data_IF_263203999054
#
_entry.id   IF_263203999054
#
_cell.length_a   1.000
_cell.length_b   1.000
_cell.length_c   1.000
_cell.angle_alpha   90.00
_cell.angle_beta   90.00
_cell.angle_gamma   90.00
#
_symmetry.space_group_name_H-M   'P 1'
#
loop_
_entity.id
_entity.type
_entity.pdbx_description
1 polymer ?
#
# COMPACT_ATOMS: atom_id res chain seq x y z
N UNK A 1 -44.74 -37.79 -22.22
CA UNK A 1 -43.91 -37.60 -20.97
C UNK A 1 -42.80 -36.57 -21.23
N UNK A 2 -43.74 -35.26 -21.46
CA UNK A 2 -42.45 -34.22 -22.01
C UNK A 2 -41.43 -33.55 -21.58
N UNK A 3 -39.91 -34.05 -21.68
CA UNK A 3 -38.72 -33.40 -21.34
C UNK A 3 -38.62 -32.42 -21.72
N UNK A 4 -38.61 -31.43 -20.53
CA UNK A 4 -38.40 -29.60 -20.45
C UNK A 4 -36.77 -29.34 -19.92
N UNK A 5 -35.91 -29.91 -20.79
CA UNK A 5 -34.74 -29.32 -20.71
C UNK A 5 -34.22 -27.65 -20.72
N UNK A 6 -34.50 -27.28 -19.72
CA UNK A 6 -34.19 -25.89 -20.27
C UNK A 6 -32.70 -25.47 -20.25
N UNK A 7 -32.08 -25.43 -21.47
CA UNK A 7 -30.96 -24.97 -21.47
C UNK A 7 -31.14 -23.45 -20.96
N UNK A 8 -30.27 -23.66 -20.27
CA UNK A 8 -30.32 -22.12 -19.41
C UNK A 8 -28.94 -21.58 -20.11
N UNK A 9 -28.98 -20.85 -20.99
CA UNK A 9 -28.27 -19.95 -21.61
C UNK A 9 -27.28 -19.07 -20.35
N UNK A 10 -25.95 -18.29 -20.69
CA UNK A 10 -24.68 -18.01 -19.79
C UNK A 10 -25.49 -16.85 -19.21
N UNK A 11 -25.34 -17.36 -17.87
CA UNK A 11 -25.69 -16.44 -16.81
C UNK A 11 -24.86 -15.29 -16.94
N UNK A 12 -25.11 -14.41 -17.67
CA UNK A 12 -24.72 -13.17 -17.13
C UNK A 12 -24.23 -12.57 -16.07
N UNK A 13 -22.95 -12.45 -15.95
CA UNK A 13 -22.18 -11.70 -14.64
C UNK A 13 -21.51 -10.74 -15.01
N UNK A 14 -21.78 -9.81 -13.53
CA UNK A 14 -21.25 -8.60 -14.05
C UNK A 14 -19.99 -8.09 -12.54
N UNK A 15 -18.99 -7.66 -13.42
CA UNK A 15 -18.12 -7.34 -11.91
C UNK A 15 -18.22 -6.41 -11.28
N UNK A 16 -17.66 -6.75 -9.49
CA UNK A 16 -17.63 -5.26 -8.95
C UNK A 16 -16.23 -5.19 -8.47
N UNK A 17 -16.07 -3.60 -8.31
CA UNK A 17 -14.79 -3.33 -7.06
C UNK A 17 -15.17 -2.92 -5.60
N UNK A 18 -15.19 -4.11 -4.43
CA UNK A 18 -15.80 -4.29 -3.87
C UNK A 18 -14.54 -4.08 -3.08
N UNK A 19 -14.44 -3.15 -2.10
CA UNK A 19 -13.32 -2.34 -0.82
C UNK A 19 -13.16 -3.69 0.06
N UNK A 20 -12.24 -3.98 1.04
CA UNK A 20 -12.17 -5.24 1.82
C UNK A 20 -12.89 -4.98 3.26
N UNK A 21 -13.14 -3.84 3.24
CA UNK A 21 -13.91 -3.52 4.67
C UNK A 21 -15.36 -4.03 4.29
N UNK A 22 -15.71 -3.74 3.04
CA UNK A 22 -17.16 -3.88 3.01
C UNK A 22 -17.21 -5.22 2.04
N UNK A 23 -16.67 -6.42 1.59
CA UNK A 23 -16.64 -7.58 1.59
C UNK A 23 -17.88 -8.54 1.91
N UNK A 24 -18.36 -7.88 3.30
CA UNK A 24 -19.44 -8.52 4.09
C UNK A 24 -20.44 -8.23 3.66
N UNK A 25 -20.86 -6.97 3.06
CA UNK A 25 -21.94 -6.20 2.94
C UNK A 25 -22.58 -6.46 1.28
N UNK A 26 -21.29 -6.66 0.59
CA UNK A 26 -21.25 -6.94 -0.23
C UNK A 26 -21.96 -8.50 -0.61
N UNK A 27 -21.28 -9.35 0.20
CA UNK A 27 -21.57 -10.62 0.29
C UNK A 27 -23.37 -11.01 0.68
N UNK A 28 -23.58 -10.26 1.77
CA UNK A 28 -25.07 -10.30 1.88
C UNK A 28 -25.97 -9.85 0.77
N UNK A 29 -25.93 -8.77 -0.12
CA UNK A 29 -26.53 -8.70 -1.13
C UNK A 29 -26.32 -9.30 -2.55
N UNK A 30 -25.60 -10.73 -1.80
CA UNK A 30 -25.17 -11.44 -3.13
C UNK A 30 -23.94 -11.83 -3.79
N UNK A 31 -23.14 -10.75 -3.79
CA UNK A 31 -21.55 -10.85 -4.44
C UNK A 31 -21.03 -12.35 -4.25
N UNK A 32 -20.20 -12.81 -4.69
CA UNK A 32 -19.69 -13.83 -5.49
C UNK A 32 -17.98 -13.53 -5.59
N UNK A 33 -17.57 -14.64 -5.45
CA UNK A 33 -16.10 -14.40 -5.11
C UNK A 33 -15.53 -14.85 -6.66
N UNK A 34 -14.84 -14.45 -7.86
CA UNK A 34 -13.89 -15.41 -8.59
C UNK A 34 -12.20 -15.94 -8.10
N UNK A 35 -11.89 -16.95 -7.86
CA UNK A 35 -10.59 -16.84 -7.13
C UNK A 35 -9.82 -16.88 -8.52
N UNK A 36 -10.05 -17.14 -9.49
CA UNK A 36 -9.40 -17.04 -10.88
C UNK A 36 -8.82 -15.54 -11.18
N UNK A 37 -9.97 -14.86 -11.13
CA UNK A 37 -10.21 -13.46 -11.51
C UNK A 37 -9.87 -12.75 -10.32
N UNK A 38 -9.17 -12.95 -8.89
CA UNK A 38 -9.27 -12.44 -7.88
C UNK A 38 -10.32 -11.52 -7.61
N UNK A 39 -11.48 -11.34 -8.13
CA UNK A 39 -12.22 -10.03 -8.45
C UNK A 39 -13.67 -10.62 -7.79
N UNK A 40 -14.55 -9.50 -6.82
CA UNK A 40 -16.00 -9.75 -7.10
C UNK A 40 -16.96 -9.81 -8.12
N UNK A 41 -17.71 -10.58 -7.79
CA UNK A 41 -18.99 -10.31 -9.21
C UNK A 41 -20.27 -10.34 -8.84
N UNK A 42 -21.05 -9.93 -9.42
CA UNK A 42 -23.16 -10.03 -9.41
C UNK A 42 -23.38 -11.30 -9.62
N UNK A 43 -23.66 -12.48 -9.38
CA UNK A 43 -24.34 -13.53 -10.49
C UNK A 43 -25.33 -13.67 -11.06
N UNK A 44 -26.20 -12.43 -10.78
CA UNK A 44 -27.47 -12.01 -11.57
C UNK A 44 -27.92 -10.67 -11.64
N UNK A 45 -27.34 -9.91 -12.06
CA UNK A 45 -27.05 -8.63 -12.58
C UNK A 45 -28.40 -8.32 -13.76
N UNK A 46 -28.79 -6.85 -12.91
CA UNK A 46 -28.27 -6.20 -11.74
C UNK A 46 -28.68 -6.55 -10.78
N UNK A 47 -28.32 -6.88 -10.14
CA UNK A 47 -28.69 -6.27 -8.20
C UNK A 47 -28.49 -4.96 -7.77
N UNK A 48 -30.25 -4.28 -7.58
CA UNK A 48 -29.98 -3.30 -6.94
C UNK A 48 -28.95 -2.53 -5.84
N UNK A 49 -28.64 -3.76 -4.94
CA UNK A 49 -27.85 -3.68 -3.58
C UNK A 49 -26.52 -4.08 -3.63
N UNK A 50 -25.66 -3.97 -5.11
CA UNK A 50 -24.83 -4.21 -5.59
C UNK A 50 -24.32 -2.94 -6.28
N UNK A 51 -25.05 -2.00 -6.77
CA UNK A 51 -25.16 -0.55 -7.43
C UNK A 51 -23.77 -0.29 -6.91
N UNK A 52 -23.69 0.41 -5.41
CA UNK A 52 -22.44 0.84 -5.50
C UNK A 52 -21.10 0.48 -5.24
N UNK A 53 -21.01 -0.82 -5.46
CA UNK A 53 -19.64 -1.23 -5.94
C UNK A 53 -19.11 -1.77 -8.02
N UNK A 54 -20.20 -1.40 -8.57
CA UNK A 54 -20.32 -1.27 -9.91
C UNK A 54 -18.60 -1.31 -10.63
N UNK A 55 -18.61 -2.35 -11.38
CA UNK A 55 -17.25 -2.01 -11.71
C UNK A 55 -17.07 -0.56 -12.38
N UNK A 56 -15.74 0.23 -12.02
CA UNK A 56 -15.77 1.16 -13.05
C UNK A 56 -14.54 0.56 -13.86
N UNK A 57 -13.81 1.87 -15.16
CA UNK A 57 -13.58 1.56 -15.64
C UNK A 57 -11.63 0.97 -15.43
N UNK A 58 -11.03 -0.09 -16.44
CA UNK A 58 -9.96 -0.40 -15.92
C UNK A 58 -9.03 0.59 -15.81
N UNK A 59 -8.41 0.69 -15.04
CA UNK A 59 -6.84 1.54 -14.96
C UNK A 59 -5.83 0.85 -15.75
N UNK A 60 -5.16 2.24 -16.36
CA UNK A 60 -4.10 0.97 -17.71
C UNK A 60 -2.75 0.32 -16.71
N UNK A 61 -2.62 -0.56 -17.53
CA UNK A 61 -1.37 -1.49 -16.39
C UNK A 61 -0.25 -0.73 -16.39
N UNK A 62 0.10 0.10 -17.67
CA UNK A 62 1.29 1.19 -17.47
C UNK A 62 0.67 2.58 -16.47
N UNK A 63 0.49 3.03 -15.58
CA UNK A 63 0.01 4.19 -15.52
C UNK A 63 0.75 5.54 -16.26
N UNK A 64 0.03 6.56 -16.76
CA UNK A 64 1.06 7.43 -17.50
C UNK A 64 1.75 8.46 -16.43
N UNK A 65 3.08 8.47 -16.93
CA UNK A 65 4.12 9.33 -16.71
C UNK A 65 4.95 8.13 -15.65
N UNK A 66 4.35 7.08 -15.64
CA UNK A 66 5.03 6.11 -15.01
C UNK A 66 6.41 5.48 -15.31
N UNK A 67 7.66 5.53 -14.76
CA UNK A 67 8.86 4.32 -14.59
C UNK A 67 8.79 3.53 -13.59
N UNK A 68 8.67 2.43 -14.80
CA UNK A 68 8.42 0.69 -13.59
C UNK A 68 10.16 0.30 -13.26
N UNK A 69 11.30 1.17 -13.86
CA UNK A 69 12.42 0.47 -13.16
C UNK A 69 12.47 2.06 -12.03
N UNK A 70 11.71 3.11 -11.47
CA UNK A 70 12.18 3.85 -10.72
C UNK A 70 11.81 3.45 -9.15
N UNK A 71 12.80 3.18 -8.38
CA UNK A 71 12.78 2.86 -7.18
C UNK A 71 12.70 1.46 -6.99
N UNK A 72 13.28 0.40 -8.04
CA UNK A 72 13.01 -1.01 -8.10
C UNK A 72 14.60 -1.49 -6.94
N UNK A 73 13.85 -2.90 -6.57
CA UNK A 73 14.49 -3.47 -5.93
C UNK A 73 14.04 -2.91 -4.11
N UNK A 74 14.67 -3.07 -3.36
CA UNK A 74 14.82 -3.59 -1.88
C UNK A 74 16.02 -2.22 -1.44
N UNK A 75 15.21 -1.85 -0.86
CA UNK A 75 15.91 -0.52 0.04
C UNK A 75 15.16 0.21 1.13
N UNK A 76 15.57 0.79 2.42
CA UNK A 76 14.96 1.66 3.41
C UNK A 76 14.95 2.76 2.56
N UNK A 77 13.34 3.14 2.56
CA UNK A 77 12.51 4.08 2.47
C UNK A 77 11.53 5.00 3.49
N UNK A 78 12.46 5.27 3.88
CA UNK A 78 11.86 6.68 5.06
C UNK A 78 10.97 7.66 4.83
N UNK A 79 9.91 7.67 5.05
CA UNK A 79 8.90 8.62 4.28
C UNK A 79 8.98 9.79 5.44
N UNK A 80 8.97 11.03 4.97
CA UNK A 80 9.40 12.18 5.59
C UNK A 80 8.37 12.49 6.63
N UNK A 81 8.55 12.92 7.99
CA UNK A 81 7.40 13.74 8.80
C UNK A 81 6.28 13.98 8.29
N UNK A 82 6.51 14.87 7.88
CA UNK A 82 5.39 15.96 7.42
C UNK A 82 4.54 15.37 5.94
N UNK A 83 5.28 14.60 5.55
CA UNK A 83 4.38 13.51 4.54
C UNK A 83 3.54 12.23 4.98
N UNK A 84 3.89 11.79 6.42
CA UNK A 84 3.21 10.85 6.95
C UNK A 84 1.57 10.99 6.80
N UNK A 85 0.78 9.71 6.91
CA UNK A 85 -0.52 9.24 6.73
C UNK A 85 -1.07 9.99 5.39
N UNK A 86 -0.29 10.49 4.45
CA UNK A 86 -0.83 11.14 2.94
C UNK A 86 0.23 9.56 2.21
N UNK A 87 -0.79 8.60 1.74
CA UNK A 87 -0.97 7.99 0.64
C UNK A 87 -1.81 7.75 -0.23
N UNK A 88 -1.51 7.02 -1.26
CA UNK A 88 -2.54 7.18 -2.09
C UNK A 88 -4.04 6.15 -1.82
N UNK A 89 -3.88 5.32 -0.94
CA UNK A 89 -4.93 4.56 -0.40
C UNK A 89 -6.06 5.93 0.51
N UNK A 90 -5.46 7.09 0.97
CA UNK A 90 -6.11 7.84 1.82
C UNK A 90 -6.60 8.53 0.46
N UNK A 91 -5.88 8.98 -0.51
CA UNK A 91 -6.08 10.44 -1.28
C UNK A 91 -7.42 10.07 -2.44
N UNK A 92 -7.62 8.22 -2.79
CA UNK A 92 -8.53 8.27 -3.73
C UNK A 92 -10.06 7.65 -2.96
N UNK A 93 -10.73 7.14 -3.54
CA UNK A 93 -12.01 6.46 -3.41
C UNK A 93 -11.63 4.88 -2.78
N UNK A 94 -12.66 4.36 -1.80
CA UNK A 94 -12.11 3.28 -1.34
C UNK A 94 -11.98 1.94 -2.96
N UNK A 95 -12.85 2.33 -3.77
CA UNK A 95 -13.38 1.76 -4.93
C UNK A 95 -12.14 1.79 -6.22
N UNK A 96 -11.58 2.89 -6.02
CA UNK A 96 -10.63 3.59 -7.20
C UNK A 96 -9.07 2.77 -6.41
N UNK A 97 -9.18 2.49 -5.29
CA UNK A 97 -8.09 1.61 -4.42
C UNK A 97 -8.02 0.45 -4.67
N UNK A 98 -8.77 0.05 -4.62
CA UNK A 98 -9.63 -1.56 -4.96
C UNK A 98 -9.08 -1.87 -6.15
N UNK A 99 -9.74 -0.87 -7.77
CA UNK A 99 -9.10 -1.18 -9.35
C UNK A 99 -7.76 -0.78 -9.30
N UNK A 100 -6.82 -0.17 -8.54
CA UNK A 100 -5.59 0.33 -8.76
C UNK A 100 -5.07 -0.99 -8.00
N UNK A 101 -5.19 -1.69 -6.41
CA UNK A 101 -4.58 -2.47 -6.10
C UNK A 101 -4.47 -3.53 -6.92
N UNK A 102 -5.35 -4.14 -7.15
CA UNK A 102 -6.01 -5.26 -8.70
C UNK A 102 -4.96 -5.51 -9.59
N UNK A 103 -4.88 -3.95 -9.98
CA UNK A 103 -4.44 -3.74 -11.49
C UNK A 103 -2.94 -4.27 -10.86
N UNK A 104 -2.41 -3.07 -10.13
CA UNK A 104 -0.92 -3.42 -9.69
C UNK A 104 0.00 -4.98 -9.02
N UNK A 105 -1.39 -5.70 -8.30
CA UNK A 105 -1.06 -7.16 -8.13
C UNK A 105 -1.18 -8.16 -9.93
N UNK A 106 -2.01 -7.98 -10.60
CA UNK A 106 -1.85 -8.41 -12.12
C UNK A 106 -0.81 -8.28 -12.66
N UNK A 107 -0.36 -7.07 -12.77
CA UNK A 107 0.76 -6.70 -13.53
C UNK A 107 2.02 -7.23 -12.77
N UNK A 108 2.17 -7.27 -11.66
CA UNK A 108 3.57 -8.16 -10.94
C UNK A 108 3.27 -9.59 -11.23
N UNK A 109 2.76 -10.52 -11.46
CA UNK A 109 1.82 -11.79 -11.93
C UNK A 109 1.62 -12.33 -10.18
N UNK A 110 1.25 -11.23 -9.05
CA UNK A 110 1.10 -11.65 -7.79
C UNK A 110 2.49 -12.06 -7.20
N UNK A 111 3.66 -11.67 -7.84
CA UNK A 111 4.63 -11.74 -7.01
C UNK A 111 5.22 -10.36 -6.39
N UNK A 112 5.97 -10.22 -5.33
CA UNK A 112 6.96 -9.24 -5.22
C UNK A 112 7.47 -8.89 -5.74
N UNK A 113 7.59 -7.50 -6.44
CA UNK A 113 8.42 -7.27 -7.45
C UNK A 113 10.15 -6.96 -6.95
N UNK A 114 10.20 -6.86 -5.68
CA UNK A 114 11.43 -6.66 -5.12
C UNK A 114 12.15 -8.11 -4.81
N UNK A 115 11.34 -9.27 -4.14
CA UNK A 115 11.90 -10.62 -3.87
C UNK A 115 11.64 -11.64 -4.52
N UNK A 116 10.47 -11.18 -5.65
CA UNK A 116 9.58 -12.73 -6.28
C UNK A 116 8.93 -13.38 -5.15
N UNK A 117 9.04 -13.01 -4.29
CA UNK A 117 8.07 -14.06 -3.22
C UNK A 117 6.35 -13.58 -3.93
N UNK A 118 5.86 -14.93 -3.34
CA UNK A 118 3.97 -14.85 -3.51
C UNK A 118 3.76 -14.96 -2.35
N UNK A 119 2.25 -14.72 -2.10
CA UNK A 119 1.69 -14.93 -0.72
C UNK A 119 1.75 -16.01 -0.34
N UNK A 120 1.84 -16.19 0.86
CA UNK A 120 1.42 -17.56 1.50
C UNK A 120 1.02 -17.24 3.31
N UNK A 121 0.03 -17.56 3.29
CA UNK A 121 -0.83 -17.89 4.58
C UNK A 121 -0.17 -18.22 5.40
N UNK A 122 0.35 -19.44 5.55
CA UNK A 122 1.17 -20.38 6.39
C UNK A 122 2.31 -19.37 7.03
N UNK A 123 3.06 -18.56 6.24
CA UNK A 123 3.83 -17.85 6.59
C UNK A 123 3.58 -16.48 6.92
N UNK A 124 2.56 -16.10 7.02
CA UNK A 124 1.89 -15.12 7.01
C UNK A 124 2.63 -13.80 6.20
N UNK A 125 2.32 -13.89 4.95
CA UNK A 125 3.22 -13.30 3.72
C UNK A 125 1.99 -12.83 3.07
N UNK A 126 1.73 -11.22 3.39
CA UNK A 126 0.96 -10.79 2.13
C UNK A 126 1.66 -9.90 1.07
N UNK A 127 1.02 -9.63 -0.02
CA UNK A 127 1.57 -8.79 -0.78
C UNK A 127 0.70 -7.35 -0.63
N UNK A 128 1.16 -6.29 -1.12
CA UNK A 128 0.97 -4.95 -0.32
C UNK A 128 1.07 -4.49 -1.55
N UNK A 129 0.32 -3.31 -2.60
CA UNK A 129 1.34 -1.86 -2.62
C UNK A 129 1.57 -1.21 -2.21
N UNK A 130 2.92 -0.16 -2.74
CA UNK A 130 3.38 0.48 -1.79
C UNK A 130 4.07 1.60 -3.16
N UNK A 131 3.85 3.29 -2.84
CA UNK A 131 4.47 4.11 -3.42
C UNK A 131 5.76 4.39 -3.45
N UNK A 132 6.31 4.71 -4.24
CA UNK A 132 7.49 5.48 -4.88
C UNK A 132 7.53 6.76 -4.85
N UNK A 133 7.90 7.47 -4.10
CA UNK A 133 8.14 8.48 -4.57
C UNK A 133 9.45 9.90 -4.60
N UNK A 134 9.21 10.85 -5.73
CA UNK A 134 10.22 11.59 -5.62
C UNK A 134 10.06 13.12 -5.09
N UNK A 135 11.51 13.25 -5.13
CA UNK A 135 11.38 14.67 -3.90
C UNK A 135 11.91 16.07 -4.68
N UNK A 136 11.22 16.57 -4.89
CA UNK A 136 11.79 17.84 -5.42
C UNK A 136 12.02 18.93 -4.40
N UNK A 137 13.34 19.35 -3.50
CA UNK A 137 14.13 19.82 -2.45
C UNK A 137 13.93 21.26 -2.90
N UNK A 138 13.85 21.65 -4.02
CA UNK A 138 13.93 23.01 -4.90
C UNK A 138 12.49 23.67 -4.97
N UNK A 139 11.54 23.10 -4.93
CA UNK A 139 10.17 23.21 -5.44
C UNK A 139 9.09 22.86 -3.92
N UNK A 140 9.69 22.27 -3.36
CA UNK A 140 8.87 21.36 -2.20
C UNK A 140 7.73 20.53 -2.80
N UNK A 141 8.23 19.86 -3.94
CA UNK A 141 7.09 18.85 -4.24
C UNK A 141 7.10 17.03 -4.06
N UNK A 142 6.32 16.18 -3.72
CA UNK A 142 6.20 15.19 -3.13
C UNK A 142 5.66 14.58 -4.68
N UNK A 143 6.05 13.87 -5.64
CA UNK A 143 5.35 13.44 -6.57
C UNK A 143 5.32 11.91 -6.83
N UNK A 144 4.50 11.30 -6.87
CA UNK A 144 4.06 10.03 -7.19
C UNK A 144 5.23 9.65 -8.80
N UNK A 145 5.61 8.45 -8.49
CA UNK A 145 6.59 7.93 -9.63
C UNK A 145 6.26 6.78 -9.55
N UNK A 146 6.16 5.58 -8.86
CA UNK A 146 5.26 4.15 -8.97
C UNK A 146 4.36 3.79 -7.94
N UNK A 147 3.76 2.43 -8.57
CA UNK A 147 3.00 1.88 -7.65
C UNK A 147 3.93 0.36 -7.33
N UNK A 148 4.19 -0.08 -6.60
CA UNK A 148 4.99 -1.35 -6.59
C UNK A 148 4.62 -2.31 -5.50
N UNK A 149 4.21 -3.68 -6.26
CA UNK A 149 3.89 -4.77 -5.35
C UNK A 149 5.17 -5.07 -4.76
N UNK A 150 4.73 -5.39 -3.10
CA UNK A 150 5.77 -5.76 -2.24
C UNK A 150 5.37 -6.73 -1.16
N UNK A 151 6.04 -8.04 -1.11
CA UNK A 151 5.39 -9.06 0.14
C UNK A 151 5.62 -7.99 1.22
N UNK A 152 5.11 -8.69 2.73
CA UNK A 152 5.29 -7.83 4.08
C UNK A 152 6.46 -7.72 4.53
N UNK A 153 7.62 -8.53 4.35
CA UNK A 153 8.95 -8.38 4.67
C UNK A 153 9.41 -7.37 3.97
N UNK A 154 9.16 -7.42 2.35
CA UNK A 154 9.78 -5.85 1.88
C UNK A 154 9.03 -4.65 1.85
N UNK A 155 8.07 -4.99 2.47
CA UNK A 155 7.27 -3.57 2.87
C UNK A 155 7.45 -3.21 4.28
N UNK A 156 7.90 -3.90 5.10
CA UNK A 156 8.66 -3.79 6.57
C UNK A 156 9.86 -3.08 6.61
N UNK A 157 10.58 -3.68 5.49
CA UNK A 157 11.98 -3.46 5.19
C UNK A 157 12.26 -2.28 4.68
N UNK A 158 11.07 -1.63 3.52
CA UNK A 158 11.15 -0.33 3.25
C UNK A 158 10.95 0.95 4.10
N UNK A 159 9.88 0.28 5.35
CA UNK A 159 9.68 1.19 6.36
C UNK A 159 10.56 0.72 7.57
N UNK A 160 11.46 0.78 7.36
CA UNK A 160 12.70 1.18 8.87
C UNK A 160 12.11 1.45 9.86
N UNK A 161 11.90 3.16 9.80
CA UNK A 161 11.19 3.71 10.81
C UNK A 161 10.27 3.17 11.41
N UNK A 162 9.55 2.56 11.09
CA UNK A 162 7.98 2.05 11.52
C UNK A 162 8.86 0.69 12.25
N UNK A 163 9.73 -0.50 11.69
CA UNK A 163 9.86 -1.52 11.73
C UNK A 163 10.66 -1.27 13.23
N UNK A 164 11.37 -0.27 13.37
CA UNK A 164 11.80 0.35 14.73
C UNK A 164 10.89 0.60 15.94
N UNK A 165 10.22 1.56 15.30
CA UNK A 165 8.86 1.88 16.66
C UNK A 165 8.38 0.53 17.03
N UNK A 166 8.38 -0.44 16.03
CA UNK A 166 7.33 -2.07 16.81
C UNK A 166 8.21 -3.23 16.86
N UNK A 167 9.95 -2.37 17.29
CA UNK A 167 10.91 -3.73 18.02
C UNK A 167 10.80 -4.91 16.86
N UNK A 168 10.87 -4.32 15.26
CA UNK A 168 11.05 -5.50 14.29
C UNK A 168 12.25 -5.12 13.21
N UNK A 169 13.23 -3.99 13.74
CA UNK A 169 14.38 -3.87 12.97
C UNK A 169 15.41 -4.66 12.45
N UNK A 170 15.19 -5.49 13.75
CA UNK A 170 16.50 -6.91 12.93
C UNK A 170 15.47 -7.98 11.85
N UNK A 171 14.18 -8.21 11.81
CA UNK A 171 13.78 -8.99 10.76
C UNK A 171 13.53 -7.77 9.58
N UNK A 172 13.54 -6.72 10.01
CA UNK A 172 13.54 -5.69 8.29
C UNK A 172 14.52 -6.07 7.81
N UNK A 173 15.97 -5.92 8.79
CA UNK A 173 17.68 -5.93 8.22
C UNK A 173 17.88 -6.81 7.39
N UNK A 174 17.54 -7.99 8.27
CA UNK A 174 17.94 -9.80 8.28
C UNK A 174 17.16 -9.90 6.56
N UNK A 175 16.08 -9.54 6.31
CA UNK A 175 15.62 -9.63 5.29
C UNK A 175 16.27 -8.42 3.66
N UNK A 176 16.32 -7.34 4.65
CA UNK A 176 17.25 -6.28 3.77
C UNK A 176 18.38 -7.23 2.97
N UNK A 177 19.20 -7.44 4.06
CA UNK A 177 20.70 -8.75 3.23
C UNK A 177 20.21 -9.36 2.77
N UNK A 178 19.74 -10.25 2.78
CA UNK A 178 19.44 -11.14 2.52
C UNK A 178 18.40 -11.28 1.14
N UNK A 179 18.02 -10.25 0.54
CA UNK A 179 16.74 -9.72 -0.99
C UNK A 179 18.20 -9.48 -1.80
N UNK A 180 19.19 -8.26 -0.94
CA UNK A 180 20.14 -7.60 -2.04
C UNK A 180 21.62 -7.87 -1.94
N UNK A 181 22.00 -8.57 -1.07
CA UNK A 181 22.96 -9.42 -1.01
C UNK A 181 24.73 -8.35 -0.15
N UNK A 182 23.59 -7.10 0.03
CA UNK A 182 24.37 -6.27 1.17
C UNK A 182 25.40 -7.35 2.39
N UNK A 183 26.53 -6.33 2.48
CA UNK A 183 27.26 -7.05 3.87
C UNK A 183 26.70 -6.35 5.12
N UNK A 184 26.83 -6.22 6.04
CA UNK A 184 26.76 -5.75 7.36
C UNK A 184 26.90 -4.33 7.38
N UNK A 185 28.09 -3.86 6.57
CA UNK A 185 28.64 -2.79 6.86
C UNK A 185 27.62 -1.98 5.51
N UNK A 186 27.76 -2.62 4.18
CA UNK A 186 26.47 -1.86 3.69
C UNK A 186 25.32 -1.17 4.01
N UNK A 187 24.45 -2.44 4.75
CA UNK A 187 23.58 -2.16 5.47
C UNK A 187 23.44 -0.97 6.48
N UNK A 188 24.35 -0.91 7.55
CA UNK A 188 24.50 0.14 8.35
C UNK A 188 24.97 1.42 7.50
N UNK A 189 25.61 1.52 6.62
CA UNK A 189 25.55 2.79 5.50
C UNK A 189 24.50 3.36 4.45
N UNK A 190 23.67 2.11 4.20
CA UNK A 190 22.37 2.57 3.93
C UNK A 190 21.43 2.88 4.24
N UNK A 191 21.71 2.46 5.83
CA UNK A 191 20.18 2.99 6.76
C UNK A 191 21.03 4.22 7.41
N UNK A 192 22.44 4.52 7.71
CA UNK A 192 22.63 5.62 7.97
C UNK A 192 22.15 7.11 6.81
N UNK A 193 22.79 6.70 5.91
CA UNK A 193 21.99 7.48 4.51
C UNK A 193 20.51 7.62 4.61
N UNK A 194 19.74 6.77 4.66
CA UNK A 194 18.35 7.38 4.75
C UNK A 194 18.43 7.80 5.78
N UNK A 195 18.68 7.37 7.29
CA UNK A 195 18.45 7.98 7.95
C UNK A 195 18.86 9.68 7.88
N UNK A 196 19.78 10.19 7.20
CA UNK A 196 20.13 11.72 7.18
C UNK A 196 19.18 12.50 6.03
N UNK A 197 18.94 11.55 4.93
CA UNK A 197 17.60 12.25 3.96
C UNK A 197 16.74 12.42 4.55
N UNK A 198 16.27 11.53 5.77
CA UNK A 198 14.52 11.20 6.58
C UNK A 198 14.77 12.53 7.54
N UNK A 199 16.14 12.91 8.09
CA UNK A 199 16.29 14.02 8.93
C UNK A 199 15.96 15.22 7.93
N UNK A 200 16.91 15.45 6.76
CA UNK A 200 16.63 16.43 5.92
C UNK A 200 15.60 17.06 5.17
N UNK A 201 15.00 15.75 4.75
CA UNK A 201 12.99 16.07 3.84
C UNK A 201 12.34 16.45 5.27
N UNK A 202 12.71 15.96 6.79
CA UNK A 202 11.35 15.78 7.55
C UNK A 202 11.51 17.36 7.81
N UNK A 203 12.58 18.18 7.78
CA UNK A 203 12.65 19.74 7.78
C UNK A 203 11.78 20.74 6.77
N UNK A 204 11.08 20.13 6.32
CA UNK A 204 10.10 20.71 5.00
C UNK A 204 8.72 20.16 5.09
N UNK A 205 8.01 21.01 4.09
CA UNK A 205 6.71 20.78 4.19
C UNK A 205 6.21 20.17 2.56
N UNK A 206 5.77 19.55 2.09
CA UNK A 206 5.74 18.75 0.77
C UNK A 206 4.14 19.19 0.35
N UNK A 207 4.05 19.43 -0.45
CA UNK A 207 3.04 19.53 -1.67
C UNK A 207 3.03 17.89 -2.59
N UNK A 208 1.50 17.76 -2.32
CA UNK A 208 1.75 16.21 -3.11
C UNK A 208 1.35 16.26 -4.97
N UNK A 209 1.57 15.70 -5.60
CA UNK A 209 1.67 15.13 -7.03
C UNK A 209 1.40 13.96 -7.18
N UNK A 210 -0.03 13.97 -7.70
CA UNK A 210 -0.84 12.74 -8.14
C UNK A 210 -1.27 12.28 -9.37
N UNK A 211 -0.67 13.84 -10.45
CA UNK A 211 -1.06 13.56 -11.34
C UNK A 211 -1.41 12.25 -12.81
N UNK A 212 -0.22 11.36 -11.82
CA UNK A 212 -0.36 10.00 -12.81
C UNK A 212 -1.40 9.34 -12.25
N UNK A 213 -2.39 9.31 -11.59
CA UNK A 213 -3.67 9.21 -10.98
C UNK A 213 -4.50 9.47 -11.87
N UNK A 214 -4.70 10.63 -12.02
CA UNK A 214 -6.00 11.68 -12.26
C UNK A 214 -5.71 11.38 -13.71
N UNK A 215 -4.38 11.20 -14.22
CA UNK A 215 -4.33 11.68 -15.98
C UNK A 215 -4.82 9.57 -15.97
N UNK A 216 -4.59 8.74 -15.15
CA UNK A 216 -5.21 7.70 -15.38
C UNK A 216 -6.83 7.43 -15.16
N UNK A 217 -7.60 8.44 -15.10
CA UNK A 217 -9.04 8.32 -14.40
C UNK A 217 -9.55 7.92 -13.21
N UNK A 218 -8.17 8.45 -12.48
CA UNK A 218 -8.67 7.88 -10.59
C UNK A 218 -8.78 9.13 -10.15
N UNK A 219 -10.53 9.33 -9.30
CA UNK A 219 -10.87 10.65 -8.72
C UNK A 219 -10.17 10.83 -7.58
N UNK A 220 -9.34 11.87 -7.27
CA UNK A 220 -8.73 12.22 -5.71
C UNK A 220 -9.94 12.68 -4.92
N UNK A 221 -9.84 12.21 -3.87
CA UNK A 221 -10.05 12.60 -2.78
C UNK A 221 -9.14 14.04 -1.80
N UNK A 222 -10.11 15.30 -2.04
CA UNK A 222 -9.20 16.25 -1.23
C UNK A 222 -8.02 15.78 -0.11
N UNK A 223 -6.66 15.61 -0.47
CA UNK A 223 -5.94 15.48 0.46
C UNK A 223 -6.15 16.70 1.96
N UNK A 224 -5.69 16.44 2.42
CA UNK A 224 -5.88 17.24 3.72
C UNK A 224 -4.77 18.27 3.50
N UNK A 225 -4.85 19.63 3.48
CA UNK A 225 -3.72 20.72 3.36
C UNK A 225 -2.71 20.33 3.92
N UNK A 226 -1.51 20.78 3.81
CA UNK A 226 -0.11 20.14 4.32
C UNK A 226 0.46 20.87 5.63
N UNK A 227 -0.35 21.58 5.87
CA UNK A 227 -0.24 21.60 7.66
C UNK A 227 -0.89 21.79 8.07
N UNK A 228 -1.88 20.41 7.76
CA UNK A 228 -3.09 19.91 8.46
C UNK A 228 -2.21 18.64 8.71
N UNK A 229 -2.20 17.64 7.92
CA UNK A 229 -1.12 16.54 7.83
C UNK A 229 0.14 16.83 8.85
N UNK A 230 1.30 17.74 8.15
CA UNK A 230 2.13 18.11 9.64
C UNK A 230 1.77 18.20 10.93
N UNK A 231 0.67 18.15 11.32
CA UNK A 231 0.05 18.85 12.77
C UNK A 231 -0.44 17.06 13.07
N UNK A 232 -0.74 16.71 11.92
CA UNK A 232 -1.43 15.05 12.88
C UNK A 232 -0.39 14.16 12.92
N UNK A 233 0.92 14.37 11.95
CA UNK A 233 1.95 13.72 12.14
C UNK A 233 2.66 13.66 13.62
N UNK A 234 2.72 15.20 14.22
CA UNK A 234 3.33 15.56 15.19
C UNK A 234 2.56 15.08 16.36
N UNK A 235 1.27 15.45 16.64
CA UNK A 235 0.12 14.31 17.09
C UNK A 235 0.59 13.05 17.30
N UNK A 236 0.31 12.06 16.70
CA UNK A 236 1.10 10.75 16.31
C UNK A 236 1.87 10.53 16.99
N UNK A 237 3.42 10.80 16.53
CA UNK A 237 4.46 10.95 17.35
C UNK A 237 4.54 11.51 19.20
N UNK A 238 4.01 12.12 19.47
CA UNK A 238 3.63 12.36 20.68
C UNK A 238 3.51 11.92 21.76
N UNK A 239 1.89 10.82 21.01
CA UNK A 239 1.28 9.74 21.05
C UNK A 239 2.47 8.55 21.70
N UNK A 240 3.14 8.24 20.53
CA UNK A 240 4.39 7.43 20.50
C UNK A 240 5.53 7.33 21.33
N UNK A 241 5.81 8.62 21.95
CA UNK A 241 6.75 9.42 22.82
C UNK A 241 6.21 9.29 24.47
N UNK A 242 5.01 9.44 24.48
CA UNK A 242 3.91 9.22 25.91
C UNK A 242 3.99 8.29 26.19
N UNK A 243 3.87 6.96 25.10
CA UNK A 243 4.09 5.35 25.28
C UNK A 243 4.69 5.06 25.70
N UNK A 244 5.54 5.44 24.87
CA UNK A 244 7.55 5.21 25.29
C UNK A 244 7.97 5.46 26.77
N UNK A 245 7.44 7.02 27.25
CA UNK A 245 7.92 7.61 28.07
C UNK A 245 7.05 6.92 29.56
N UNK A 246 5.59 5.83 29.15
CA UNK A 246 5.24 6.07 29.99
C UNK A 246 5.46 4.17 30.25
N UNK A 247 6.61 3.70 29.53
CA UNK A 247 6.86 2.47 29.41
C UNK A 247 8.47 2.23 30.29
N UNK A 248 9.00 3.24 30.12
CA UNK A 248 10.49 3.66 30.77
C UNK A 248 10.38 3.93 32.26
N UNK A 249 8.85 4.14 33.14
CA UNK A 249 8.78 4.65 34.38
C UNK A 249 8.38 3.56 34.89
N UNK A 250 8.82 1.76 34.31
CA UNK A 250 8.44 1.18 35.58
C UNK A 250 9.86 0.95 36.13
N UNK A 251 10.05 0.60 37.11
CA UNK A 251 11.14 0.80 38.27
C UNK A 251 11.56 -1.06 38.55
N UNK A 252 12.63 -1.24 38.35
CA UNK A 252 13.18 -1.94 39.13
C UNK A 252 12.65 -3.55 38.88
N UNK A 253 13.71 -4.56 38.06
CA UNK A 253 14.98 -5.06 38.66
C UNK A 253 15.67 -5.99 37.82
N UNK A 254 17.08 -6.14 36.74
CA UNK A 254 17.51 -7.20 37.40
C UNK A 254 18.75 -6.91 37.25
N UNK A 255 19.44 -7.44 38.55
CA UNK A 255 20.59 -7.81 38.95
C UNK A 255 21.09 -9.34 38.92
N UNK A 256 22.71 -9.97 39.29
CA UNK A 256 22.83 -10.87 37.58
C UNK A 256 22.03 -12.47 37.85
#
# INVERSE_FOLDING_TARGET
>A
MTTNETTRGPQARAWLDVPFSEKGQAKAHGARWDPAAKRWYDPRPPTPGLQSWAALPDVPNLLPGEDRSFGSGLFVDMIPRTCWFTNVRTCVSPQDWERLRRMVFARAGHRCEACGATEDRGARRWLEVHERWSYDDRTGIQTLRRLICLCSSCHLTTHLGHANVTGRADEALTHLRRVTGMSDQQVSRHVDEAGRLWTERSARTWHLDLRMLTDAGVMLRRPEAPAQRSRTAGRSLDRTRVADRAAAVRPGGWRP
#
